data_IF_364602005269
#
_entry.id   IF_364602005269
#
_cell.length_a   1.000
_cell.length_b   1.000
_cell.length_c   1.000
_cell.angle_alpha   90.00
_cell.angle_beta   90.00
_cell.angle_gamma   90.00
#
_symmetry.space_group_name_H-M   'P 1'
#
loop_
_entity.id
_entity.type
_entity.pdbx_description
1 polymer ?
#
# COMPACT_ATOMS: atom_id res chain seq x y z
N UNK A 1 8.07 -3.60 -29.00
CA UNK A 1 7.30 -4.15 -28.40
C UNK A 1 8.23 -4.93 -27.06
N UNK A 2 8.71 -5.74 -27.31
CA UNK A 2 9.27 -6.08 -25.73
C UNK A 2 10.28 -5.24 -25.35
N UNK A 3 10.77 -3.98 -25.72
CA UNK A 3 11.18 -2.76 -24.99
C UNK A 3 10.15 -2.17 -24.12
N UNK A 4 8.97 -1.90 -24.78
CA UNK A 4 7.80 -1.35 -24.43
C UNK A 4 7.00 -1.84 -22.68
N UNK A 5 7.12 -3.72 -23.53
CA UNK A 5 6.61 -4.40 -22.10
C UNK A 5 7.28 -4.30 -20.80
N UNK A 6 9.26 -4.54 -21.11
CA UNK A 6 9.48 -4.38 -19.94
C UNK A 6 9.60 -2.94 -19.25
N UNK A 7 9.52 -2.11 -19.60
CA UNK A 7 9.19 -0.77 -19.36
C UNK A 7 7.74 -0.87 -18.36
N UNK A 8 6.87 -1.61 -18.99
CA UNK A 8 5.43 -1.80 -18.22
C UNK A 8 5.62 -2.49 -16.88
N UNK A 9 6.66 -3.74 -17.25
CA UNK A 9 6.75 -4.48 -16.14
C UNK A 9 7.53 -4.20 -15.07
N UNK A 10 8.37 -3.44 -15.37
CA UNK A 10 9.48 -2.38 -14.38
C UNK A 10 8.82 -1.18 -13.61
N UNK A 11 8.03 -0.61 -13.95
CA UNK A 11 6.68 0.17 -13.92
C UNK A 11 5.88 -0.62 -12.78
N UNK A 12 5.25 -2.02 -13.01
CA UNK A 12 4.60 -3.14 -12.14
C UNK A 12 5.19 -3.01 -11.05
N UNK A 13 6.47 -3.19 -11.25
CA UNK A 13 7.09 -3.95 -9.93
C UNK A 13 7.69 -2.95 -8.81
N UNK A 14 7.61 -1.84 -9.48
CA UNK A 14 7.83 0.07 -8.48
C UNK A 14 6.17 -0.16 -7.61
N UNK A 15 5.24 -0.34 -8.73
CA UNK A 15 3.91 0.13 -7.89
C UNK A 15 4.01 -1.20 -7.15
N UNK A 16 4.21 -2.65 -7.58
CA UNK A 16 3.92 -3.39 -6.66
C UNK A 16 4.62 -3.27 -5.29
N UNK A 17 5.99 -2.83 -5.51
CA UNK A 17 6.80 -2.56 -4.05
C UNK A 17 6.45 -1.48 -3.22
N UNK A 18 5.56 -0.27 -3.73
CA UNK A 18 5.26 0.69 -3.13
C UNK A 18 4.59 0.12 -2.33
N UNK A 19 2.80 -0.36 -2.88
CA UNK A 19 1.90 -0.61 -2.28
C UNK A 19 1.85 -1.94 -1.73
N UNK A 20 2.99 -2.99 -1.23
CA UNK A 20 3.13 -3.48 -0.56
C UNK A 20 3.90 -3.12 0.90
N UNK A 21 4.59 -1.58 0.95
CA UNK A 21 5.51 -1.15 1.90
C UNK A 21 4.20 -0.03 2.30
N UNK A 22 3.36 -0.19 2.04
CA UNK A 22 2.08 0.55 2.47
C UNK A 22 1.05 0.18 3.12
N UNK A 23 0.91 -1.07 2.74
CA UNK A 23 -0.19 -2.09 2.98
C UNK A 23 0.61 -2.70 4.86
N UNK A 24 1.97 -2.91 4.59
CA UNK A 24 2.38 -3.61 5.38
C UNK A 24 2.23 -3.02 6.60
N UNK A 25 2.81 -1.75 6.31
CA UNK A 25 2.86 -0.64 7.13
C UNK A 25 1.35 -0.47 7.84
N UNK A 26 0.32 -0.57 7.41
CA UNK A 26 -1.15 -0.04 7.43
C UNK A 26 -1.32 -1.68 8.68
N UNK A 27 -1.07 -2.68 7.98
CA UNK A 27 -1.40 -4.11 8.95
C UNK A 27 -0.48 -3.69 9.85
N UNK A 28 -0.02 -3.57 9.81
CA UNK A 28 1.24 -3.48 11.16
C UNK A 28 0.46 -2.37 12.36
N UNK A 29 -0.18 -1.18 11.39
CA UNK A 29 -0.97 -0.04 12.85
C UNK A 29 -1.91 -0.67 13.11
N UNK A 30 -2.75 -1.71 12.52
CA UNK A 30 -4.26 -2.40 12.67
C UNK A 30 -3.07 -3.09 13.91
N UNK A 31 -2.32 -3.80 13.57
CA UNK A 31 -1.68 -4.59 14.87
C UNK A 31 -2.71 -5.81 15.46
N UNK A 32 -2.03 -6.47 16.21
CA UNK A 32 -2.97 -7.31 17.04
C UNK A 32 -3.00 -7.08 18.48
N UNK A 33 -3.42 -8.34 19.07
CA UNK A 33 -3.49 -8.44 21.04
C UNK A 33 -1.98 -7.90 21.82
N UNK A 34 -0.81 -7.71 20.95
CA UNK A 34 0.44 -7.42 21.19
C UNK A 34 0.93 -6.49 21.01
N UNK A 35 -0.10 -5.26 19.80
CA UNK A 35 0.73 -4.31 19.60
C UNK A 35 -0.27 -3.49 18.39
N UNK A 36 -0.35 -1.98 17.75
CA UNK A 36 -0.90 -1.20 17.41
C UNK A 36 -2.13 -0.86 17.88
N UNK A 37 -3.31 -0.51 17.33
CA UNK A 37 -4.90 -0.27 17.74
C UNK A 37 -5.47 -1.19 18.74
N UNK A 38 -4.82 -2.44 17.93
CA UNK A 38 -6.05 -3.74 19.00
C UNK A 38 -5.51 -3.62 19.97
N UNK A 39 -4.26 -3.55 20.36
CA UNK A 39 -3.85 -3.14 21.76
C UNK A 39 -3.73 -2.28 22.48
N UNK A 40 -4.10 -1.07 21.59
CA UNK A 40 -4.48 0.08 22.25
C UNK A 40 -5.72 0.26 22.32
N UNK A 41 -6.96 -0.61 21.78
CA UNK A 41 -8.35 -0.63 22.38
C UNK A 41 -8.02 -1.50 23.77
N UNK A 42 -7.67 -2.70 23.91
CA UNK A 42 -7.97 -3.31 24.67
C UNK A 42 -6.71 -2.81 26.08
N UNK A 43 -5.98 -2.06 26.02
CA UNK A 43 -5.39 -1.22 27.42
C UNK A 43 -6.82 -0.01 27.80
N UNK A 44 -7.54 0.45 26.52
CA UNK A 44 -8.24 1.14 26.75
C UNK A 44 -9.25 0.79 27.97
N UNK A 45 -10.38 -1.10 27.11
CA UNK A 45 -10.85 -1.57 27.93
C UNK A 45 -10.10 -1.58 29.26
N UNK A 46 -9.03 -1.89 29.78
CA UNK A 46 -8.39 -2.47 30.90
C UNK A 46 -8.99 -1.01 31.70
N UNK A 47 -8.89 0.02 31.07
CA UNK A 47 -8.45 1.08 32.26
C UNK A 47 -10.01 1.45 32.11
N UNK A 48 -11.09 0.96 31.94
CA UNK A 48 -12.34 0.80 32.53
C UNK A 48 -12.93 0.20 33.78
N UNK A 49 -11.37 -0.65 34.09
CA UNK A 49 -11.97 -1.13 35.26
C UNK A 49 -11.85 -0.37 36.39
N UNK A 50 -12.73 -0.22 37.97
CA UNK A 50 -12.40 0.09 38.88
C UNK A 50 -11.56 -0.24 39.63
N UNK A 51 -10.57 1.20 40.07
CA UNK A 51 -9.56 0.86 41.55
C UNK A 51 -8.02 0.77 40.30
N UNK A 52 -8.10 0.75 39.34
CA UNK A 52 -7.07 0.38 38.35
C UNK A 52 -6.18 2.03 38.57
N UNK A 53 -4.60 1.37 38.47
CA UNK A 53 -3.40 2.61 38.23
C UNK A 53 -3.70 3.14 36.67
N UNK A 54 -4.24 3.88 36.20
CA UNK A 54 -4.05 4.51 34.66
C UNK A 54 -3.30 5.15 34.47
N UNK A 55 -2.32 5.35 35.06
CA UNK A 55 -0.81 6.05 35.19
C UNK A 55 0.10 5.42 34.51
N UNK A 56 0.24 4.27 34.65
CA UNK A 56 0.67 2.71 34.35
C UNK A 56 0.00 2.69 32.72
N UNK A 57 -1.32 2.47 32.85
CA UNK A 57 -1.41 2.21 31.51
C UNK A 57 -1.18 3.07 30.69
N UNK A 58 -1.09 4.61 31.11
CA UNK A 58 -1.07 5.89 29.85
C UNK A 58 0.27 5.22 29.16
N UNK A 59 1.51 4.81 30.31
CA UNK A 59 2.57 4.68 29.72
C UNK A 59 2.81 3.51 28.12
N UNK A 60 2.16 2.78 28.45
CA UNK A 60 1.98 1.59 27.54
C UNK A 60 0.95 2.14 26.42
N UNK A 61 0.13 3.13 26.78
CA UNK A 61 -0.46 3.87 25.28
C UNK A 61 0.13 4.71 24.41
N UNK A 62 1.14 5.40 25.36
CA UNK A 62 2.13 6.50 24.85
C UNK A 62 3.13 5.58 24.34
N UNK A 63 3.69 4.51 24.27
CA UNK A 63 4.73 3.65 23.22
C UNK A 63 3.80 3.52 22.33
N UNK A 64 2.52 2.87 22.36
CA UNK A 64 1.83 2.42 21.35
C UNK A 64 1.71 3.40 20.27
N UNK A 65 1.21 4.75 20.53
CA UNK A 65 0.68 5.83 19.51
C UNK A 65 2.29 6.53 19.02
N UNK A 66 3.50 6.19 20.08
CA UNK A 66 4.80 6.67 19.20
C UNK A 66 4.96 5.16 18.21
N UNK A 67 4.91 4.42 18.41
CA UNK A 67 5.43 3.41 17.34
C UNK A 67 4.37 3.12 16.15
N UNK A 68 2.89 3.24 16.57
CA UNK A 68 2.08 3.58 15.55
C UNK A 68 2.54 4.75 14.43
N UNK A 69 3.33 5.96 14.77
CA UNK A 69 3.66 7.34 14.56
C UNK A 69 4.62 6.78 13.89
N UNK A 70 5.79 6.04 14.53
CA UNK A 70 6.97 6.28 13.43
C UNK A 70 6.74 4.71 12.96
N UNK A 71 6.12 3.88 13.09
CA UNK A 71 5.92 2.75 11.37
C UNK A 71 5.51 3.43 10.44
N UNK A 72 4.01 4.86 10.39
CA UNK A 72 3.57 5.33 9.27
C UNK A 72 4.38 6.33 8.54
N UNK A 73 5.40 6.88 9.28
CA UNK A 73 6.88 7.82 8.94
C UNK A 73 7.79 6.82 8.62
N UNK A 74 8.21 5.80 8.97
CA UNK A 74 9.15 4.52 8.22
C UNK A 74 8.51 4.17 6.83
N UNK A 75 7.27 4.12 6.56
CA UNK A 75 6.30 3.18 5.37
C UNK A 75 7.28 4.76 4.22
N UNK A 76 8.01 4.47 4.01
CA UNK A 76 8.48 5.23 2.56
C UNK A 76 9.03 4.19 1.95
N UNK A 77 8.51 4.06 0.64
CA UNK A 77 9.48 3.72 -0.75
C UNK A 77 9.57 4.64 -1.65
N UNK A 78 10.65 4.78 -2.12
CA UNK A 78 11.11 5.41 -3.07
C UNK A 78 10.48 7.05 -3.09
N UNK A 79 10.90 7.38 -1.95
CA UNK A 79 10.43 9.07 -1.34
C UNK A 79 8.45 9.21 -1.07
N UNK A 80 8.17 8.06 -1.44
CA UNK A 80 6.80 8.09 -1.25
C UNK A 80 6.24 7.86 0.17
N UNK A 81 5.75 7.99 0.98
CA UNK A 81 4.38 7.93 1.68
C UNK A 81 3.09 8.06 2.15
N UNK A 82 2.17 7.16 1.90
CA UNK A 82 0.64 7.28 1.74
C UNK A 82 0.41 7.36 3.30
N UNK A 83 0.81 7.20 4.49
CA UNK A 83 0.28 7.02 6.04
C UNK A 83 0.73 8.10 6.97
N UNK A 84 1.76 8.49 6.06
CA UNK A 84 1.87 10.03 6.70
C UNK A 84 2.61 11.14 5.60
N UNK A 85 1.03 11.99 5.74
CA UNK A 85 1.36 12.94 4.77
C UNK A 85 1.34 14.48 4.96
N UNK A 86 2.49 15.44 4.06
CA UNK A 86 2.73 16.49 3.99
C UNK A 86 1.63 17.52 3.78
N UNK A 87 1.50 19.09 3.59
CA UNK A 87 0.89 19.43 2.69
C UNK A 87 1.50 19.52 1.13
N UNK A 88 2.73 18.69 1.07
CA UNK A 88 3.36 18.61 -0.34
C UNK A 88 2.85 17.78 -0.83
N UNK A 89 2.37 16.78 0.19
CA UNK A 89 1.90 15.19 -0.34
C UNK A 89 0.96 14.87 -1.53
N UNK A 90 1.25 14.73 -2.65
CA UNK A 90 -0.26 14.75 -3.67
C UNK A 90 -1.58 13.94 -3.10
N UNK A 91 -2.76 14.71 -3.81
CA UNK A 91 -3.92 14.27 -3.28
C UNK A 91 -4.06 12.41 -3.76
N UNK A 92 -3.87 12.73 -5.49
CA UNK A 92 -3.90 11.48 -5.85
C UNK A 92 -2.59 10.47 -6.32
N UNK A 93 -2.12 9.39 -6.57
CA UNK A 93 -1.14 8.57 -7.41
C UNK A 93 -1.48 7.69 -7.85
N UNK A 94 -1.33 7.92 -9.20
CA UNK A 94 -1.24 6.70 -10.62
C UNK A 94 -0.47 5.86 -10.17
N UNK A 95 -0.76 4.30 -10.35
CA UNK A 95 0.07 3.21 -10.53
C UNK A 95 -0.34 2.43 -11.69
N UNK A 96 1.01 2.21 -12.01
CA UNK A 96 0.51 0.86 -13.97
C UNK A 96 -0.01 0.46 -13.33
N UNK A 97 -1.03 -0.09 -14.29
CA UNK A 97 -1.84 -0.93 -13.84
C UNK A 97 -1.67 -2.35 -15.00
N UNK A 98 -1.66 -1.55 -16.24
CA UNK A 98 -2.03 -2.26 -17.35
C UNK A 98 -0.96 -1.96 -18.56
N UNK A 99 -0.92 -3.03 -19.34
CA UNK A 99 -0.38 -2.09 -20.68
C UNK A 99 -1.54 -2.92 -21.91
N UNK A 100 -2.01 -2.16 -22.63
CA UNK A 100 -3.02 -2.42 -23.98
C UNK A 100 -2.63 -1.48 -25.11
N UNK A 101 -3.17 -2.45 -26.23
CA UNK A 101 -3.04 -2.40 -27.57
C UNK A 101 -4.16 -1.81 -28.23
N UNK A 102 -4.76 -0.73 -28.39
CA UNK A 102 -5.99 -0.75 -28.85
C UNK A 102 -5.78 0.22 -29.94
N UNK A 103 -6.03 -0.65 -31.47
CA UNK A 103 -6.14 0.08 -32.44
C UNK A 103 -4.42 0.71 -33.14
N UNK A 104 -3.26 -0.08 -32.77
CA UNK A 104 -1.87 -0.08 -33.12
C UNK A 104 -0.96 1.36 -32.19
N UNK A 105 -1.93 1.60 -31.11
CA UNK A 105 -1.50 2.97 -30.15
C UNK A 105 -1.13 1.84 -28.67
N UNK A 106 -0.03 2.00 -28.03
CA UNK A 106 0.24 1.06 -26.81
C UNK A 106 -0.33 2.39 -25.95
N UNK A 107 -0.96 2.14 -24.87
CA UNK A 107 -1.68 2.53 -23.50
C UNK A 107 -1.31 1.64 -22.56
N UNK A 108 -0.90 2.73 -21.47
CA UNK A 108 -0.64 2.57 -19.80
C UNK A 108 -2.10 2.06 -19.39
N UNK A 109 -2.71 1.63 -19.18
CA UNK A 109 -3.78 1.48 -17.92
C UNK A 109 -3.30 1.84 -16.50
N UNK A 110 -4.09 2.77 -15.42
CA UNK A 110 -3.58 3.18 -14.29
C UNK A 110 -4.66 2.72 -13.36
N UNK A 111 -4.43 2.80 -12.16
CA UNK A 111 -4.93 2.67 -10.56
C UNK A 111 -4.73 3.68 -10.31
N UNK A 112 -5.60 4.64 -9.91
CA UNK A 112 -5.66 5.98 -9.64
C UNK A 112 -6.00 6.36 -7.89
N UNK A 113 -4.97 6.16 -6.88
CA UNK A 113 -5.10 5.93 -5.54
C UNK A 113 -5.82 7.48 -5.11
N UNK A 114 -6.40 7.11 -4.05
CA UNK A 114 -7.07 8.26 -3.38
C UNK A 114 -5.93 8.49 -2.02
N UNK A 115 -4.85 9.37 -1.72
CA UNK A 115 -4.06 9.15 -0.90
C UNK A 115 -4.98 9.61 0.20
N UNK A 116 -5.46 10.39 1.13
CA UNK A 116 -6.69 10.39 1.76
C UNK A 116 -7.06 9.19 2.54
N UNK A 117 -7.54 8.44 1.53
CA UNK A 117 -8.05 7.12 2.42
C UNK A 117 -7.40 6.23 3.39
N UNK A 118 -5.86 6.53 3.05
CA UNK A 118 -4.96 5.82 3.58
C UNK A 118 -3.59 6.44 4.55
N UNK A 119 -4.38 7.72 4.68
CA UNK A 119 -3.66 8.61 5.94
C UNK A 119 -3.89 8.39 7.11
N UNK A 120 -3.15 7.58 7.76
CA UNK A 120 -2.93 7.75 8.79
C UNK A 120 -2.36 8.94 9.87
N UNK A 121 -1.78 10.25 9.57
CA UNK A 121 -1.08 11.11 10.02
C UNK A 121 -1.32 12.31 8.72
N UNK A 122 -1.75 13.45 8.96
CA UNK A 122 -1.63 14.50 8.05
C UNK A 122 -0.77 15.75 8.89
N UNK A 123 -0.66 16.76 7.98
CA UNK A 123 0.75 18.06 8.79
C UNK A 123 -1.02 18.49 9.86
N UNK A 124 -2.39 18.67 8.85
CA UNK A 124 -3.41 19.07 9.24
C UNK A 124 -4.39 18.37 10.81
N UNK A 125 -3.72 17.51 10.63
CA UNK A 125 -4.35 16.32 12.06
C UNK A 125 -5.66 16.13 11.25
N UNK A 126 -5.89 15.62 9.78
CA UNK A 126 -7.08 14.97 8.91
C UNK A 126 -7.25 13.70 8.96
N UNK A 127 -5.85 13.00 9.82
CA UNK A 127 -5.53 11.09 8.89
C UNK A 127 -6.92 10.56 10.10
N UNK A 128 -6.45 9.32 10.04
CA UNK A 128 -7.08 8.09 10.91
C UNK A 128 -6.90 8.46 12.40
N UNK A 129 -5.92 8.41 12.45
CA UNK A 129 -5.07 8.52 14.03
C UNK A 129 -4.81 10.16 14.74
N UNK A 130 -4.63 11.07 13.36
CA UNK A 130 -4.46 12.65 14.07
C UNK A 130 -5.96 13.28 14.09
N UNK A 131 -6.73 12.86 13.28
CA UNK A 131 -8.38 13.97 13.36
C UNK A 131 -8.62 13.53 14.63
N UNK A 132 -8.71 14.51 15.28
CA UNK A 132 -9.07 15.20 16.75
C UNK A 132 -10.86 15.02 16.16
N UNK A 133 -11.49 14.13 17.32
CA UNK A 133 -12.84 13.30 17.63
C UNK A 133 -13.55 13.75 18.85
N UNK A 134 -13.96 14.90 19.03
CA UNK A 134 -14.62 14.75 20.40
C UNK A 134 -13.41 15.41 21.56
N UNK A 135 -12.88 15.42 22.14
CA UNK A 135 -11.68 16.19 23.23
C UNK A 135 -10.30 15.75 22.64
N UNK A 136 -10.08 14.41 22.02
CA UNK A 136 -9.13 13.84 21.58
C UNK A 136 -8.80 13.53 20.03
N UNK A 137 -7.64 13.15 19.59
CA UNK A 137 -7.53 11.98 18.39
C UNK A 137 -7.01 10.45 19.07
N UNK A 138 -7.05 10.00 18.35
CA UNK A 138 -6.17 8.23 18.82
C UNK A 138 -4.71 8.53 18.96
N UNK A 139 -4.12 9.72 18.06
CA UNK A 139 -2.60 9.70 18.60
C UNK A 139 -2.18 10.61 19.48
N UNK A 140 -3.29 11.28 20.64
CA UNK A 140 -3.50 12.08 21.71
C UNK A 140 -4.29 11.79 23.08
N UNK A 141 -4.86 10.62 22.76
CA UNK A 141 -5.90 9.53 23.99
C UNK A 141 -4.53 9.99 25.04
N UNK A 142 -5.07 10.64 25.88
CA UNK A 142 -4.58 10.35 27.45
C UNK A 142 -6.10 10.28 28.65
N UNK A 143 -5.76 9.24 29.44
CA UNK A 143 -5.93 8.84 30.26
C UNK A 143 -5.55 8.62 31.92
N UNK A 144 -4.08 9.50 31.68
CA UNK A 144 -3.46 9.74 33.21
C UNK A 144 -4.66 10.07 34.16
N UNK A 145 -4.98 11.34 34.00
CA UNK A 145 -6.19 11.87 34.92
C UNK A 145 -7.40 11.85 35.05
N UNK A 146 -7.71 10.41 34.31
CA UNK A 146 -9.13 10.13 34.42
C UNK A 146 -8.89 9.06 35.81
N UNK A 147 -11.12 9.38 36.53
CA UNK A 147 -10.94 8.88 37.53
C UNK A 147 -12.31 7.55 37.12
N UNK A 148 -12.32 6.88 38.39
CA UNK A 148 -13.86 6.08 38.13
C UNK A 148 -15.06 6.93 38.60
N UNK A 149 -14.68 8.25 38.06
CA UNK A 149 -16.50 9.05 38.32
C UNK A 149 -17.02 8.93 36.64
N UNK A 150 -18.14 8.64 37.01
CA UNK A 150 -18.92 8.54 35.28
C UNK A 150 -19.38 9.24 34.50
N UNK A 151 -18.68 10.68 34.61
CA UNK A 151 -18.03 11.46 33.57
C UNK A 151 -16.85 11.15 32.98
N UNK A 152 -15.54 10.67 33.73
CA UNK A 152 -14.57 9.89 33.39
C UNK A 152 -14.51 8.68 32.45
N UNK A 153 -15.87 7.64 33.18
CA UNK A 153 -16.05 6.39 32.17
C UNK A 153 -16.74 6.72 31.00
N UNK A 154 -17.54 7.53 31.00
CA UNK A 154 -18.02 8.06 29.06
C UNK A 154 -17.05 8.70 28.35
N UNK A 155 -15.83 9.16 28.72
CA UNK A 155 -14.78 9.30 28.34
C UNK A 155 -14.07 8.69 27.83
N UNK A 156 -13.92 7.44 28.88
CA UNK A 156 -13.22 6.54 27.76
C UNK A 156 -13.70 5.01 27.06
N UNK A 157 -15.22 5.09 27.11
CA UNK A 157 -16.42 4.66 25.99
C UNK A 157 -16.15 5.59 25.21
N UNK A 158 -16.13 6.74 24.98
CA UNK A 158 -15.65 7.86 23.63
C UNK A 158 -14.42 7.29 22.94
N UNK A 159 -13.52 7.29 24.01
CA UNK A 159 -12.03 6.46 23.36
C UNK A 159 -11.93 5.40 22.73
N UNK A 160 -12.64 4.30 23.36
CA UNK A 160 -12.71 3.12 22.92
C UNK A 160 -13.40 2.94 21.72
N UNK A 161 -14.53 3.68 21.50
CA UNK A 161 -15.38 3.77 19.88
C UNK A 161 -14.93 4.92 19.19
N UNK A 162 -13.60 5.65 19.51
CA UNK A 162 -13.16 6.56 18.18
C UNK A 162 -11.94 5.34 17.88
N UNK A 163 -11.42 4.64 19.01
CA UNK A 163 -10.46 3.84 18.82
C UNK A 163 -10.76 2.88 17.98
N UNK A 164 -12.28 1.93 17.88
CA UNK A 164 -12.77 0.86 17.28
C UNK A 164 -13.44 1.84 15.85
N UNK A 165 -13.85 2.71 15.47
CA UNK A 165 -13.89 3.50 14.14
C UNK A 165 -12.19 3.62 13.42
N UNK A 166 -11.47 3.79 14.04
CA UNK A 166 -10.03 4.16 13.45
C UNK A 166 -9.96 2.77 12.86
N UNK A 167 -9.75 1.57 13.79
CA UNK A 167 -9.34 0.31 13.61
C UNK A 167 -10.66 -0.41 12.42
N UNK A 168 -11.59 0.08 12.09
CA UNK A 168 -12.30 -0.28 10.73
C UNK A 168 -11.71 0.65 9.71
N UNK A 169 -11.37 1.33 9.68
CA UNK A 169 -11.04 2.97 8.38
C UNK A 169 -9.62 2.50 8.36
N UNK A 170 -8.61 1.96 9.41
CA UNK A 170 -7.33 1.15 8.39
C UNK A 170 -7.61 -0.14 8.27
N UNK A 171 -8.07 -1.11 8.89
CA UNK A 171 -8.66 -2.27 8.34
C UNK A 171 -8.85 -1.92 6.67
N UNK A 172 -10.43 -1.11 6.37
CA UNK A 172 -10.63 -0.96 5.42
C UNK A 172 -9.32 -0.36 4.32
N UNK A 173 -8.96 0.62 4.42
CA UNK A 173 -7.68 0.79 3.48
C UNK A 173 -6.92 -0.29 3.20
N UNK A 174 -6.38 -0.96 4.43
CA UNK A 174 -5.55 -2.06 4.04
C UNK A 174 -6.12 -2.95 3.00
N UNK A 175 -7.31 -3.47 3.58
CA UNK A 175 -8.08 -4.23 2.49
C UNK A 175 -8.21 -3.98 1.42
N UNK A 176 -8.30 -2.44 0.82
CA UNK A 176 -8.50 -2.02 -0.62
C UNK A 176 -7.51 -1.81 -1.03
N UNK A 177 -6.03 -1.66 -0.18
CA UNK A 177 -4.66 -1.89 -0.98
C UNK A 177 -4.19 -3.23 -1.31
N UNK A 178 -5.14 -4.31 -0.79
CA UNK A 178 -4.44 -5.72 -0.60
C UNK A 178 -5.21 -5.80 -1.73
N UNK A 179 -6.58 -5.46 -2.53
CA UNK A 179 -7.10 -5.92 -3.75
C UNK A 179 -6.05 -4.84 -4.80
N UNK A 180 -5.92 -3.84 -4.72
CA UNK A 180 -4.69 -2.98 -5.42
C UNK A 180 -3.41 -4.12 -5.49
N UNK A 181 -3.02 -4.37 -4.79
CA UNK A 181 -1.56 -5.55 -4.91
C UNK A 181 -2.19 -6.37 -5.47
N UNK A 182 -3.31 -7.34 -5.51
CA UNK A 182 -3.35 -7.91 -6.29
C UNK A 182 -3.90 -7.87 -7.66
N UNK A 183 -4.74 -6.83 -7.96
CA UNK A 183 -5.11 -6.64 -9.44
C UNK A 183 -3.50 -6.34 -10.04
N UNK A 184 -2.56 -5.78 -9.21
CA UNK A 184 -1.33 -5.49 -9.51
C UNK A 184 -0.64 -6.79 -10.32
N UNK A 185 -0.58 -7.79 -9.23
CA UNK A 185 0.01 -8.68 -9.61
C UNK A 185 -0.25 -9.88 -10.77
N UNK A 186 -1.77 -9.48 -10.58
CA UNK A 186 -2.38 -10.51 -12.19
C UNK A 186 -2.04 -9.86 -13.19
N UNK A 187 -1.68 -8.25 -13.07
CA UNK A 187 -1.39 -7.78 -14.60
C UNK A 187 0.02 -8.03 -14.81
N UNK A 188 0.89 -7.97 -13.99
CA UNK A 188 2.60 -8.32 -13.75
C UNK A 188 2.33 -9.81 -14.75
N UNK A 189 1.67 -10.82 -14.47
CA UNK A 189 1.74 -11.93 -15.00
C UNK A 189 1.26 -12.27 -16.09
N UNK A 190 0.49 -11.39 -16.58
CA UNK A 190 -0.55 -11.26 -18.05
C UNK A 190 0.87 -10.68 -18.79
N UNK A 191 1.34 -9.40 -17.97
CA UNK A 191 2.54 -8.74 -19.20
C UNK A 191 3.60 -9.74 -19.54
N UNK A 192 3.82 -10.04 -18.11
CA UNK A 192 5.08 -11.57 -18.45
C UNK A 192 4.91 -12.40 -19.31
N UNK A 193 3.64 -13.59 -19.32
CA UNK A 193 2.83 -14.08 -20.39
C UNK A 193 2.89 -13.29 -21.78
N UNK A 194 2.58 -11.87 -21.82
CA UNK A 194 2.59 -11.22 -23.40
C UNK A 194 4.04 -11.10 -23.64
N UNK A 195 5.14 -10.89 -22.95
CA UNK A 195 6.36 -10.62 -23.19
C UNK A 195 7.23 -12.11 -23.68
N UNK A 196 6.98 -13.81 -23.02
CA UNK A 196 7.16 -14.87 -22.90
C UNK A 196 6.59 -15.21 -24.50
N UNK A 197 5.03 -14.88 -24.83
CA UNK A 197 4.92 -15.11 -26.02
C UNK A 197 5.14 -14.26 -27.37
N UNK A 198 5.63 -12.94 -27.23
CA UNK A 198 6.30 -12.09 -28.29
C UNK A 198 7.45 -12.80 -28.24
N UNK A 199 8.29 -13.19 -27.56
CA UNK A 199 9.63 -13.30 -27.60
C UNK A 199 9.99 -14.91 -28.43
N UNK A 200 8.62 -15.77 -28.22
CA UNK A 200 8.55 -17.14 -29.09
C UNK A 200 8.23 -16.87 -30.39
N UNK A 201 7.34 -15.94 -30.55
CA UNK A 201 6.90 -15.18 -32.36
C UNK A 201 8.24 -14.24 -32.59
N UNK A 202 8.78 -13.91 -31.91
CA UNK A 202 10.21 -13.20 -33.11
C UNK A 202 11.02 -14.18 -32.82
N UNK A 203 11.40 -15.37 -32.47
CA UNK A 203 12.45 -16.18 -32.57
C UNK A 203 11.88 -17.48 -33.32
N UNK A 204 10.36 -16.89 -33.78
CA UNK A 204 10.29 -18.51 -34.84
C UNK A 204 10.15 -17.52 -36.43
N UNK A 205 9.86 -16.01 -36.33
CA UNK A 205 10.62 -15.24 -37.17
C UNK A 205 11.61 -15.21 -37.82
N UNK A 206 12.97 -15.41 -37.07
CA UNK A 206 14.02 -14.79 -37.07
C UNK A 206 15.13 -16.20 -37.32
N UNK A 207 14.14 -17.42 -36.94
CA UNK A 207 14.72 -18.69 -37.29
C UNK A 207 14.22 -19.25 -38.83
N UNK A 208 13.12 -18.67 -38.84
CA UNK A 208 12.59 -18.55 -40.49
C UNK A 208 13.41 -17.94 -42.11
N UNK A 209 13.32 -17.08 -41.18
CA UNK A 209 14.41 -15.63 -41.93
C UNK A 209 15.80 -16.45 -42.10
N UNK A 210 16.21 -16.80 -40.72
CA UNK A 210 17.56 -17.02 -41.21
C UNK A 210 17.78 -18.43 -41.60
N UNK A 211 16.43 -19.54 -42.00
CA UNK A 211 16.21 -20.39 -42.91
C UNK A 211 16.53 -20.23 -44.38
N UNK A 212 15.17 -19.06 -44.59
CA UNK A 212 15.46 -18.55 -45.88
C UNK A 212 16.35 -18.05 -46.63
N UNK A 213 17.51 -17.38 -45.82
CA UNK A 213 18.64 -16.83 -45.91
C UNK A 213 19.48 -18.17 -46.16
N UNK A 214 19.64 -18.44 -45.40
CA UNK A 214 20.63 -19.86 -45.40
C UNK A 214 20.47 -20.81 -46.56
N UNK A 215 18.77 -20.99 -46.79
CA UNK A 215 18.85 -21.84 -47.96
C UNK A 215 19.10 -20.60 -49.76
N UNK A 216 19.20 -19.47 -49.43
CA UNK A 216 19.09 -18.74 -50.53
C UNK A 216 20.95 -18.77 -50.75
N UNK A 217 21.82 -18.87 -49.80
CA UNK A 217 23.15 -18.61 -50.12
C UNK A 217 24.05 -19.82 -50.24
N UNK A 218 23.10 -20.88 -50.25
CA UNK A 218 23.56 -22.53 -50.80
C UNK A 218 23.29 -21.85 -52.39
N UNK A 219 21.70 -21.51 -52.45
CA UNK A 219 22.03 -21.49 -53.81
C UNK A 219 22.30 -20.37 -55.00
N UNK A 220 22.89 -19.66 -53.93
CA UNK A 220 24.04 -18.53 -54.51
C UNK A 220 25.26 -19.08 -55.03
N UNK A 221 25.28 -20.03 -53.81
CA UNK A 221 27.37 -20.54 -53.94
C UNK A 221 27.25 -21.88 -55.26
N UNK A 222 26.21 -22.50 -55.52
CA UNK A 222 25.79 -23.45 -56.10
C UNK A 222 25.76 -22.62 -57.97
N UNK A 223 24.96 -21.64 -57.94
CA UNK A 223 25.20 -20.72 -59.15
C UNK A 223 26.35 -20.38 -59.28
N UNK A 224 27.33 -19.98 -58.22
CA UNK A 224 28.94 -19.60 -58.64
C UNK A 224 29.76 -21.09 -59.22
N UNK A 225 29.18 -22.01 -58.70
CA UNK A 225 30.46 -23.33 -58.86
C UNK A 225 29.92 -23.64 -60.04
N UNK A 226 28.76 -23.66 -61.00
CA UNK A 226 28.63 -23.90 -62.42
C UNK A 226 29.35 -22.50 -63.35
#
# INVERSE_FOLDING_TARGET
DNAALSAVSDSLGLSAATVDTEYTALTSVVGDKTGGLTKLQALLVEAKTAGIDRTKIQADITQIQQQMKGTAAAATFNGVNWLSTTATTPATFDLVSSFSRVGGTPTIGKITLTIANYSLYTATQGGILDKVSGAASVDTINIGALTDSTADMTTLDGYIAQVTTAINSVASAAADLGAVKNRISTNAEFVKTLMDSVDRGVGQLVDADMNAESTRLQALQTQQQL
#
